data_IF_596085642796
#
_entry.id   IF_596085642796
#
_cell.length_a   1.000
_cell.length_b   1.000
_cell.length_c   1.000
_cell.angle_alpha   90.00
_cell.angle_beta   90.00
_cell.angle_gamma   90.00
#
_symmetry.space_group_name_H-M   'P 1'
#
loop_
_entity.id
_entity.type
_entity.pdbx_description
1 polymer ?
#
# COMPACT_ATOMS: atom_id res chain seq x y z
N UNK A 1 40.23 2.56 -46.85
CA UNK A 1 39.23 1.84 -45.87
C UNK A 1 37.87 3.03 -46.16
N UNK A 2 36.81 2.09 -46.92
CA UNK A 2 35.77 2.92 -47.25
C UNK A 2 34.52 3.35 -46.30
N UNK A 3 34.35 4.36 -45.69
CA UNK A 3 33.41 5.20 -45.17
C UNK A 3 31.47 4.56 -45.58
N UNK A 4 31.04 3.40 -44.94
CA UNK A 4 29.83 3.09 -44.73
C UNK A 4 28.57 4.66 -45.54
N UNK A 5 27.88 4.28 -45.97
CA UNK A 5 27.08 5.47 -46.41
C UNK A 5 26.18 6.33 -44.81
N UNK A 6 25.56 5.26 -43.99
CA UNK A 6 24.54 5.42 -43.37
C UNK A 6 25.19 5.01 -41.80
N UNK A 7 26.59 5.70 -41.46
CA UNK A 7 26.80 6.14 -40.29
C UNK A 7 26.37 7.37 -39.41
N UNK A 8 25.68 7.13 -38.48
CA UNK A 8 24.85 7.50 -37.57
C UNK A 8 26.00 8.58 -36.63
N UNK A 9 26.98 7.91 -37.09
CA UNK A 9 28.31 8.93 -35.95
C UNK A 9 29.60 9.60 -36.70
N UNK A 10 28.96 9.75 -38.11
CA UNK A 10 29.94 10.55 -39.01
C UNK A 10 29.27 11.57 -39.18
N UNK A 11 29.04 12.13 -38.19
CA UNK A 11 28.19 13.52 -38.62
C UNK A 11 28.83 14.73 -37.28
N UNK A 12 29.09 15.55 -37.93
CA UNK A 12 30.20 16.69 -37.48
C UNK A 12 30.15 17.64 -36.79
N UNK A 13 28.50 18.04 -37.10
CA UNK A 13 27.76 19.37 -36.92
C UNK A 13 27.22 19.49 -35.16
N UNK A 14 26.83 20.34 -34.66
CA UNK A 14 26.13 20.58 -33.30
C UNK A 14 25.64 19.53 -32.87
N UNK A 15 25.97 18.95 -31.68
CA UNK A 15 24.95 18.01 -31.07
C UNK A 15 23.82 18.57 -30.15
N UNK A 16 22.88 18.09 -30.26
CA UNK A 16 21.74 18.70 -29.58
C UNK A 16 22.15 18.12 -27.97
N UNK A 17 21.91 19.27 -26.69
CA UNK A 17 21.92 19.30 -25.80
C UNK A 17 20.94 17.83 -25.19
N UNK A 18 21.52 17.25 -24.00
CA UNK A 18 20.65 16.05 -23.57
C UNK A 18 19.35 16.96 -23.25
N UNK A 19 19.04 18.15 -22.62
CA UNK A 19 18.04 18.22 -21.71
C UNK A 19 17.47 19.02 -22.61
N UNK A 20 17.38 19.50 -24.47
CA UNK A 20 16.67 20.03 -25.26
C UNK A 20 16.23 18.63 -25.45
N UNK A 21 17.04 17.39 -25.87
CA UNK A 21 16.53 16.11 -26.57
C UNK A 21 15.23 15.27 -25.44
N UNK A 22 15.37 15.59 -24.12
CA UNK A 22 14.55 15.33 -23.09
C UNK A 22 13.49 16.49 -23.51
N UNK A 23 13.38 17.45 -23.52
CA UNK A 23 12.05 18.05 -23.72
C UNK A 23 11.15 18.07 -25.02
N UNK A 24 12.53 17.85 -26.16
CA UNK A 24 11.39 17.11 -27.37
C UNK A 24 10.87 15.77 -27.49
N UNK A 25 11.51 15.02 -26.52
CA UNK A 25 10.80 13.56 -25.94
C UNK A 25 9.81 13.90 -25.36
N UNK A 26 9.73 14.58 -24.35
CA UNK A 26 8.38 14.83 -23.22
C UNK A 26 7.10 15.81 -24.33
N UNK A 27 7.68 16.48 -25.29
CA UNK A 27 6.90 17.68 -26.41
C UNK A 27 6.56 16.72 -27.02
N UNK A 28 6.89 15.36 -27.29
CA UNK A 28 6.30 14.51 -28.85
C UNK A 28 5.60 13.25 -28.07
N UNK A 29 5.90 12.31 -27.12
CA UNK A 29 5.70 11.29 -26.83
C UNK A 29 4.20 11.74 -25.89
N UNK A 30 3.09 11.33 -26.06
CA UNK A 30 1.92 11.03 -25.60
C UNK A 30 1.92 9.73 -24.86
N UNK A 31 1.26 9.80 -22.76
CA UNK A 31 1.01 8.56 -22.63
C UNK A 31 -0.13 7.93 -23.38
N UNK A 32 -0.37 6.66 -22.69
CA UNK A 32 -1.49 5.76 -23.77
C UNK A 32 -2.59 5.81 -23.05
N UNK A 33 -3.49 6.28 -23.90
CA UNK A 33 -5.36 6.76 -23.77
C UNK A 33 -5.73 5.42 -22.87
N UNK A 34 -5.68 4.15 -23.84
CA UNK A 34 -6.29 2.93 -23.70
C UNK A 34 -6.06 2.24 -22.44
N UNK A 35 -7.23 1.90 -22.19
CA UNK A 35 -7.22 0.76 -20.77
C UNK A 35 -7.49 -0.48 -21.19
N UNK A 36 -7.34 -1.21 -20.16
CA UNK A 36 -7.77 -2.51 -20.17
C UNK A 36 -8.57 -3.07 -18.89
N UNK A 37 -9.12 -3.82 -18.42
CA UNK A 37 -9.31 -4.36 -17.11
C UNK A 37 -8.82 -6.15 -16.94
N UNK A 38 -7.56 -6.25 -16.58
CA UNK A 38 -7.25 -7.72 -15.94
C UNK A 38 -7.44 -8.37 -14.74
N UNK A 39 -7.02 -9.57 -14.53
CA UNK A 39 -7.06 -9.87 -13.29
C UNK A 39 -5.88 -9.62 -12.54
N UNK A 40 -6.18 -9.20 -11.33
CA UNK A 40 -4.84 -9.16 -10.50
C UNK A 40 -3.27 -9.74 -10.58
N UNK A 41 -3.24 -11.52 -10.96
CA UNK A 41 -2.55 -12.25 -11.52
C UNK A 41 -1.99 -11.68 -12.66
N UNK A 42 -2.55 -11.07 -13.29
CA UNK A 42 -1.81 -10.23 -14.56
C UNK A 42 -1.54 -8.85 -14.63
N UNK A 43 -1.38 -8.34 -13.50
CA UNK A 43 -1.20 -6.63 -13.40
C UNK A 43 -0.07 -6.68 -12.78
N UNK A 44 0.80 -7.66 -12.69
CA UNK A 44 2.54 -7.52 -11.88
C UNK A 44 3.19 -6.23 -13.37
N UNK A 45 3.76 -5.51 -13.54
CA UNK A 45 4.48 -4.12 -14.06
C UNK A 45 3.80 -3.98 -15.14
N UNK A 46 2.70 -3.88 -14.64
CA UNK A 46 1.62 -2.46 -15.35
C UNK A 46 1.43 -1.27 -14.64
N UNK A 47 0.80 -0.34 -15.19
CA UNK A 47 0.58 0.70 -14.62
C UNK A 47 -0.98 0.84 -14.31
N UNK A 48 -1.10 1.64 -13.28
CA UNK A 48 -2.75 2.19 -13.26
C UNK A 48 -3.08 2.77 -13.93
N UNK A 49 -3.89 2.68 -14.18
CA UNK A 49 -5.00 3.63 -15.55
C UNK A 49 -5.88 5.22 -14.73
N UNK A 50 -6.30 4.74 -13.54
CA UNK A 50 -6.71 5.33 -12.26
C UNK A 50 -6.05 5.44 -10.66
N UNK A 51 -6.26 5.69 -9.92
CA UNK A 51 -6.37 5.72 -8.47
C UNK A 51 -7.02 4.66 -7.84
N UNK A 52 -6.47 4.20 -7.18
CA UNK A 52 -6.37 2.81 -6.54
C UNK A 52 -7.24 3.47 -5.01
N UNK A 53 -8.52 3.47 -4.85
CA UNK A 53 -8.92 3.21 -3.53
C UNK A 53 -9.67 2.24 -2.67
N UNK A 54 -9.45 2.84 -1.47
CA UNK A 54 -9.91 1.54 -0.54
C UNK A 54 -11.04 2.00 -0.42
N UNK A 55 -11.61 0.93 -0.47
CA UNK A 55 -13.50 0.57 -0.30
C UNK A 55 -14.09 0.47 1.01
N UNK A 56 -12.96 -0.03 2.12
CA UNK A 56 -13.08 -0.17 3.24
C UNK A 56 -12.08 0.51 4.32
N UNK A 57 -12.27 0.85 5.63
CA UNK A 57 -11.28 0.85 6.63
C UNK A 57 -10.47 -0.58 6.59
N UNK A 58 -9.28 -0.69 6.92
CA UNK A 58 -8.30 -2.11 7.16
C UNK A 58 -7.70 -1.62 8.42
N UNK A 59 -7.76 -1.92 9.75
CA UNK A 59 -8.58 -3.05 9.86
C UNK A 59 -10.45 -2.10 9.80
N UNK A 60 -11.01 -3.41 10.05
CA UNK A 60 -12.61 -2.56 9.99
C UNK A 60 -13.51 -2.34 11.25
N UNK A 61 -12.48 -3.05 11.97
CA UNK A 61 -12.73 -2.82 13.40
C UNK A 61 -11.57 -2.81 14.33
N UNK A 62 -11.61 -2.88 15.98
CA UNK A 62 -10.76 -2.84 16.48
C UNK A 62 -10.35 -3.92 16.96
N UNK A 63 -9.30 -4.51 16.82
CA UNK A 63 -9.07 -6.11 16.96
C UNK A 63 -7.64 -6.13 18.04
N UNK A 64 -7.92 -7.16 18.55
CA UNK A 64 -6.55 -7.67 19.47
C UNK A 64 -5.04 -7.14 18.31
N UNK A 65 -4.56 -7.17 18.61
CA UNK A 65 -2.67 -6.81 17.96
C UNK A 65 -1.83 -8.02 18.61
N UNK A 66 -2.18 -8.97 19.54
CA UNK A 66 -1.40 -10.11 20.10
C UNK A 66 -2.54 -11.09 20.74
N UNK A 67 -2.05 -12.19 21.45
CA UNK A 67 -2.81 -12.75 22.47
C UNK A 67 -2.52 -12.30 23.96
N UNK A 68 -4.24 -12.42 24.60
CA UNK A 68 -4.20 -11.41 25.93
C UNK A 68 -5.15 -11.61 26.25
N UNK A 69 -5.64 -10.38 27.18
CA UNK A 69 -6.35 -10.56 27.95
C UNK A 69 -7.16 -8.35 27.73
N UNK A 70 -8.73 -8.96 27.58
CA UNK A 70 -8.90 -7.79 27.50
C UNK A 70 -9.10 -6.82 28.45
N UNK A 71 -9.35 -5.80 28.99
CA UNK A 71 -9.52 -4.82 29.73
C UNK A 71 -9.77 -3.92 29.88
N UNK A 72 -10.70 -3.45 31.05
CA UNK A 72 -10.65 -2.30 31.09
C UNK A 72 -10.20 -1.57 31.64
N UNK A 73 -9.29 0.03 31.36
CA UNK A 73 -8.44 0.30 31.96
C UNK A 73 -8.34 1.28 33.81
N UNK A 74 -10.07 1.55 33.86
CA UNK A 74 -10.69 1.84 35.32
C UNK A 74 -10.38 0.30 36.37
N UNK A 75 -10.51 -0.59 35.81
CA UNK A 75 -9.82 -2.01 36.71
C UNK A 75 -8.72 -1.82 37.11
N UNK A 76 -7.92 -1.60 36.53
CA UNK A 76 -6.11 -1.49 36.81
C UNK A 76 -6.14 -0.51 37.98
N UNK A 77 -5.42 -1.22 38.45
CA UNK A 77 -4.75 -0.80 39.47
C UNK A 77 -3.18 -0.02 39.35
N UNK A 78 -3.45 1.40 39.74
CA UNK A 78 -2.54 3.07 39.40
C UNK A 78 -1.35 2.22 39.63
N UNK A 79 -1.20 1.33 41.09
CA UNK A 79 0.33 1.12 41.16
C UNK A 79 0.22 -0.60 42.04
N UNK A 80 1.19 -1.22 41.78
CA UNK A 80 0.71 -3.01 42.18
C UNK A 80 0.09 -3.64 41.34
N UNK A 81 -0.12 -5.35 42.03
CA UNK A 81 -0.95 -5.84 41.25
C UNK A 81 -2.55 -5.97 41.11
N UNK A 82 -3.43 -5.67 39.65
CA UNK A 82 -4.56 -6.34 39.56
C UNK A 82 -4.53 -8.12 39.37
N UNK A 83 -6.07 -8.12 39.92
CA UNK A 83 -6.56 -9.55 40.02
C UNK A 83 -7.83 -9.15 39.13
N UNK A 84 -8.35 -9.64 38.27
CA UNK A 84 -9.41 -9.70 37.12
C UNK A 84 -9.74 -10.96 37.23
N UNK A 85 -11.03 -11.33 37.31
CA UNK A 85 -12.05 -12.58 37.04
C UNK A 85 -11.85 -12.55 35.21
N UNK A 86 -11.56 -14.29 35.02
CA UNK A 86 -11.75 -14.37 33.36
C UNK A 86 -12.90 -14.98 33.07
N UNK A 87 -13.99 -13.56 32.36
CA UNK A 87 -15.47 -14.01 31.69
C UNK A 87 -15.32 -14.95 31.02
N UNK A 88 -14.09 -14.78 30.04
CA UNK A 88 -14.49 -15.99 28.52
C UNK A 88 -13.41 -15.72 28.14
N UNK A 89 -13.83 -16.33 26.69
CA UNK A 89 -12.46 -16.30 25.67
C UNK A 89 -13.09 -15.95 24.69
N UNK A 90 -12.28 -14.91 23.45
CA UNK A 90 -13.15 -14.20 22.56
C UNK A 90 -11.61 -15.02 21.55
N UNK A 91 -12.09 -15.52 20.45
CA UNK A 91 -11.36 -15.93 19.28
C UNK A 91 -11.50 -15.20 17.97
N UNK A 92 -10.62 -15.08 17.01
CA UNK A 92 -11.01 -14.48 15.87
C UNK A 92 -12.41 -15.19 15.05
N UNK A 93 -12.76 -14.49 14.58
CA UNK A 93 -13.99 -14.52 13.90
C UNK A 93 -15.20 -14.85 14.47
N UNK A 94 -14.80 -14.29 15.83
CA UNK A 94 -16.23 -14.46 16.77
C UNK A 94 -16.57 -12.92 17.36
N UNK A 95 -17.71 -12.83 17.39
CA UNK A 95 -18.21 -11.59 17.89
C UNK A 95 -18.30 -11.31 19.35
N UNK A 96 -17.85 -10.14 19.36
CA UNK A 96 -17.89 -10.13 20.83
C UNK A 96 -19.23 -10.17 21.76
N UNK A 97 -19.78 -10.87 22.61
CA UNK A 97 -21.15 -10.47 23.07
C UNK A 97 -21.25 -9.26 23.83
N UNK A 98 -21.55 -9.47 24.98
CA UNK A 98 -21.69 -8.20 26.00
C UNK A 98 -20.36 -7.66 26.30
N UNK A 99 -20.23 -6.38 26.43
CA UNK A 99 -19.12 -5.36 27.32
C UNK A 99 -18.62 -6.54 28.65
N UNK A 100 -17.73 -6.60 28.69
CA UNK A 100 -16.46 -7.11 30.00
C UNK A 100 -17.20 -6.26 30.99
N UNK A 101 -17.61 -7.09 31.81
CA UNK A 101 -18.00 -6.56 33.40
C UNK A 101 -17.04 -5.85 34.15
N UNK A 102 -17.40 -5.10 35.20
CA UNK A 102 -16.40 -4.18 36.33
C UNK A 102 -15.56 -5.52 37.06
N UNK A 103 -14.36 -5.62 36.79
CA UNK A 103 -13.21 -6.12 37.60
C UNK A 103 -13.18 -7.50 36.80
N UNK A 104 -13.31 -7.40 35.80
CA UNK A 104 -13.71 -8.71 34.90
C UNK A 104 -12.36 -8.68 33.85
N UNK A 105 -12.10 -9.55 32.95
CA UNK A 105 -11.06 -9.54 31.68
C UNK A 105 -11.44 -10.68 30.76
#
# INVERSE_FOLDING_TARGET
MAQLTDDCFAFSGPLLPLADMEKLIAERVRPLAETERVPLARARLRVTARHVLAPVPLPPFDNSAVDGYAVRHADLAASGETKLKIAGRLTAGREAGSAIAPGAA
#
